data_IF_106523404825
#
_entry.id   IF_106523404825
#
_cell.length_a   1.000
_cell.length_b   1.000
_cell.length_c   1.000
_cell.angle_alpha   90.00
_cell.angle_beta   90.00
_cell.angle_gamma   90.00
#
_symmetry.space_group_name_H-M   'P 1'
#
loop_
_entity.id
_entity.type
_entity.pdbx_description
1 polymer ?
#
# COMPACT_ATOMS: atom_id res chain seq x y z
N UNK A 1 4.44 -0.97 -19.17
CA UNK A 1 4.38 -0.10 -17.91
C UNK A 1 4.09 1.11 -17.95
N UNK A 2 4.75 2.35 -19.12
CA UNK A 2 4.67 3.31 -18.93
C UNK A 2 3.49 3.88 -19.57
N UNK A 3 3.32 3.16 -20.87
CA UNK A 3 2.57 3.01 -22.04
C UNK A 3 1.24 2.53 -21.71
N UNK A 4 0.88 1.96 -20.67
CA UNK A 4 -0.48 1.77 -19.74
C UNK A 4 -0.75 3.21 -18.77
N UNK A 5 0.04 3.22 -17.71
CA UNK A 5 0.23 4.71 -16.99
C UNK A 5 -0.49 5.80 -18.28
N UNK A 6 0.03 6.17 -19.22
CA UNK A 6 -0.49 7.12 -20.19
C UNK A 6 -1.82 7.20 -20.86
N UNK A 7 -2.18 5.21 -21.03
CA UNK A 7 -3.12 5.42 -21.69
C UNK A 7 -4.17 5.77 -20.47
N UNK A 8 -4.07 5.15 -19.38
CA UNK A 8 -5.35 5.59 -18.26
C UNK A 8 -5.30 6.72 -17.87
N UNK A 9 -4.09 7.38 -17.53
CA UNK A 9 -4.13 9.08 -17.59
C UNK A 9 -4.18 9.65 -18.59
N UNK A 10 -4.91 9.46 -20.03
CA UNK A 10 -4.54 10.19 -21.67
C UNK A 10 -5.05 11.48 -21.19
N UNK A 11 -6.10 11.55 -20.76
CA UNK A 11 -6.49 13.20 -20.63
C UNK A 11 -5.77 14.40 -19.87
N UNK A 12 -5.10 13.88 -18.61
CA UNK A 12 -3.96 14.44 -18.18
C UNK A 12 -3.12 14.78 -18.86
N UNK A 13 -2.38 13.93 -19.22
CA UNK A 13 -1.15 13.84 -20.13
C UNK A 13 -1.07 14.76 -21.66
N UNK A 14 -2.42 14.97 -22.13
CA UNK A 14 -3.10 15.69 -22.98
C UNK A 14 -3.07 17.28 -22.64
N UNK A 15 -3.97 17.46 -21.57
CA UNK A 15 -4.19 19.00 -20.92
C UNK A 15 -3.47 19.44 -19.99
N UNK A 16 -2.08 18.29 -19.48
CA UNK A 16 -1.68 18.89 -18.46
C UNK A 16 -2.08 19.58 -17.00
N UNK A 17 -3.75 19.54 -16.97
CA UNK A 17 -4.99 19.96 -15.69
C UNK A 17 -4.50 18.89 -14.98
N UNK A 18 -4.20 19.21 -13.53
CA UNK A 18 -4.39 18.20 -12.77
C UNK A 18 -5.54 17.57 -11.82
N UNK A 19 -6.50 18.38 -12.45
CA UNK A 19 -8.13 18.07 -12.27
C UNK A 19 -8.40 16.88 -13.07
N UNK A 20 -7.71 16.61 -14.34
CA UNK A 20 -8.21 15.64 -15.43
C UNK A 20 -7.09 13.99 -14.82
N UNK A 21 -5.91 14.06 -13.50
CA UNK A 21 -5.88 12.99 -13.02
C UNK A 21 -6.88 12.18 -12.84
N UNK A 22 -7.00 10.78 -13.26
CA UNK A 22 -8.27 10.00 -13.04
C UNK A 22 -7.50 9.51 -11.84
N UNK A 23 -8.53 8.83 -10.66
CA UNK A 23 -7.94 7.91 -9.38
C UNK A 23 -7.26 6.85 -10.32
N UNK A 24 -6.46 6.25 -9.91
CA UNK A 24 -5.63 5.10 -10.39
C UNK A 24 -4.94 4.73 -9.40
N UNK A 25 -4.94 3.24 -9.27
CA UNK A 25 -4.29 2.35 -8.59
C UNK A 25 -3.14 1.21 -9.32
N UNK A 26 -2.12 0.83 -8.28
CA UNK A 26 -0.74 -0.23 -9.08
C UNK A 26 -1.41 -1.45 -9.84
N UNK A 27 -2.52 -2.00 -8.81
CA UNK A 27 -3.67 -3.21 -9.31
C UNK A 27 -4.34 -2.62 -11.06
N UNK A 28 -4.74 -1.38 -11.15
CA UNK A 28 -4.79 -1.07 -12.71
C UNK A 28 -3.84 -1.45 -13.76
N UNK A 29 -2.76 -1.06 -13.61
CA UNK A 29 -1.46 -1.10 -14.06
C UNK A 29 -1.17 -2.88 -14.23
N UNK A 30 -1.00 -3.10 -13.58
CA UNK A 30 -0.83 -4.99 -13.23
C UNK A 30 -1.54 -5.41 -14.40
N UNK A 31 -2.83 -5.45 -14.08
CA UNK A 31 -4.22 -5.98 -14.95
C UNK A 31 -3.58 -6.09 -16.60
N UNK A 32 -3.81 -4.85 -16.68
CA UNK A 32 -2.86 -4.53 -17.95
C UNK A 32 -1.86 -5.23 -18.44
N UNK A 33 -1.19 -4.77 -18.16
CA UNK A 33 0.11 -5.32 -18.52
C UNK A 33 1.08 -6.52 -18.32
N UNK A 34 0.39 -7.31 -17.06
CA UNK A 34 0.33 -8.69 -16.50
C UNK A 34 1.71 -9.00 -15.48
N UNK A 35 2.29 -7.80 -15.61
CA UNK A 35 3.15 -7.86 -14.21
C UNK A 35 2.89 -7.48 -13.00
N UNK A 36 3.86 -8.26 -11.92
CA UNK A 36 3.26 -8.06 -10.58
C UNK A 36 3.19 -6.74 -10.03
N UNK A 37 2.31 -6.16 -9.24
CA UNK A 37 2.33 -5.05 -8.18
C UNK A 37 3.58 -4.56 -8.00
N UNK A 38 4.73 -5.43 -7.63
CA UNK A 38 5.98 -4.61 -6.53
C UNK A 38 6.55 -4.59 -8.29
N UNK A 39 6.39 -5.08 -9.39
CA UNK A 39 7.38 -4.93 -9.98
C UNK A 39 7.10 -2.83 -10.89
N UNK A 40 5.93 -3.22 -10.75
CA UNK A 40 5.35 -1.57 -11.49
C UNK A 40 5.45 -0.47 -10.07
N UNK A 41 5.28 -0.78 -9.26
CA UNK A 41 5.58 0.16 -7.95
C UNK A 41 6.93 0.43 -8.08
N UNK A 42 7.86 -0.40 -7.91
CA UNK A 42 9.48 0.13 -8.16
C UNK A 42 10.37 0.89 -9.24
N UNK A 43 8.88 0.68 -10.89
CA UNK A 43 9.43 1.57 -11.72
C UNK A 43 8.97 2.98 -11.71
N UNK A 44 7.54 3.08 -10.64
CA UNK A 44 7.02 4.09 -10.58
C UNK A 44 7.72 5.04 -9.63
N UNK A 45 8.32 4.42 -8.41
CA UNK A 45 9.04 5.18 -7.63
C UNK A 45 10.09 5.69 -7.84
N UNK A 46 11.27 5.45 -8.94
CA UNK A 46 12.26 6.07 -9.72
C UNK A 46 12.11 6.89 -10.99
N UNK A 47 10.55 7.03 -11.71
CA UNK A 47 10.64 7.71 -12.79
C UNK A 47 9.55 9.15 -12.85
N UNK A 48 10.55 9.61 -13.59
CA UNK A 48 9.57 11.02 -14.18
C UNK A 48 9.92 10.93 -15.54
N UNK A 49 8.30 11.62 -15.88
CA UNK A 49 8.00 11.79 -17.29
C UNK A 49 7.89 12.87 -17.68
N UNK A 50 9.07 13.27 -18.61
CA UNK A 50 9.08 14.46 -19.37
C UNK A 50 7.85 14.78 -20.59
N UNK A 51 6.62 15.67 -20.25
CA UNK A 51 6.30 15.83 -21.08
C UNK A 51 6.37 17.31 -21.09
N UNK A 52 4.96 17.97 -22.43
CA UNK A 52 5.36 19.50 -22.92
C UNK A 52 4.63 20.12 -21.36
N UNK A 53 4.10 19.72 -20.99
CA UNK A 53 3.39 20.90 -19.52
C UNK A 53 4.37 20.76 -18.32
N UNK A 54 5.85 19.78 -18.80
CA UNK A 54 6.60 19.60 -17.41
C UNK A 54 6.81 18.61 -16.83
N UNK A 55 7.55 18.17 -15.90
CA UNK A 55 8.45 16.86 -15.49
C UNK A 55 7.43 16.43 -14.45
N UNK A 56 6.66 15.44 -15.19
CA UNK A 56 5.63 14.72 -14.02
C UNK A 56 6.47 13.66 -13.20
N UNK A 57 6.53 13.44 -12.04
CA UNK A 57 6.85 12.49 -10.81
C UNK A 57 5.96 11.28 -10.93
N UNK A 58 6.36 10.02 -11.66
CA UNK A 58 4.62 9.29 -12.02
C UNK A 58 4.25 8.36 -10.68
N UNK A 59 5.19 8.41 -9.57
CA UNK A 59 4.18 7.84 -8.41
C UNK A 59 2.97 8.77 -8.09
N UNK A 60 2.83 10.30 -8.38
CA UNK A 60 2.04 11.12 -8.06
C UNK A 60 0.59 11.19 -8.95
N UNK A 61 0.74 10.03 -10.08
CA UNK A 61 -0.38 10.04 -10.49
C UNK A 61 -1.09 8.84 -9.72
N UNK A 62 -1.18 8.15 -8.99
CA UNK A 62 -1.51 7.23 -8.12
C UNK A 62 -1.97 7.53 -6.91
N UNK A 63 -3.07 6.50 -6.66
CA UNK A 63 -3.69 6.60 -5.15
C UNK A 63 -3.04 6.00 -4.04
N UNK A 64 -3.14 6.50 -3.08
CA UNK A 64 -2.01 6.00 -1.94
C UNK A 64 -3.12 4.75 -1.42
N UNK A 65 -4.17 3.86 -1.98
CA UNK A 65 -4.82 2.75 -1.44
C UNK A 65 -3.84 2.00 -1.52
N UNK A 66 -3.37 0.80 -0.26
CA UNK A 66 -2.91 -0.44 -0.30
C UNK A 66 -4.16 -1.95 -0.99
N UNK A 67 -4.40 -2.84 -1.95
CA UNK A 67 -5.49 -3.33 -2.47
C UNK A 67 -4.37 -4.66 -1.56
N UNK A 68 -5.78 -5.29 -1.12
CA UNK A 68 -5.93 -6.46 -0.63
C UNK A 68 -5.51 -7.28 -2.16
N UNK A 69 -5.04 -8.70 -1.67
CA UNK A 69 -5.08 -9.79 -3.43
C UNK A 69 -5.74 -9.81 -4.14
N UNK A 70 -7.13 -9.77 -3.44
CA UNK A 70 -8.53 -9.37 -4.39
C UNK A 70 -8.79 -8.47 -4.97
N UNK A 71 -8.22 -7.22 -4.96
CA UNK A 71 -8.33 -5.95 -5.36
C UNK A 71 -9.02 -4.59 -4.61
N UNK A 72 -9.74 -5.07 -3.70
CA UNK A 72 -9.99 -4.26 -2.75
C UNK A 72 -9.24 -3.10 -2.17
N UNK A 73 -9.85 -1.41 -2.02
CA UNK A 73 -9.21 -0.92 -1.31
C UNK A 73 -8.65 -1.33 -0.11
N UNK A 74 -8.05 -2.01 0.35
CA UNK A 74 -8.29 -2.00 2.06
C UNK A 74 -7.71 -0.72 2.49
N UNK A 75 -8.55 0.09 3.12
CA UNK A 75 -7.70 1.51 3.82
C UNK A 75 -6.88 1.24 5.11
N UNK A 76 -5.65 2.05 5.06
CA UNK A 76 -4.41 2.27 6.08
C UNK A 76 -5.26 2.21 7.15
N UNK A 77 -6.44 3.07 7.76
CA UNK A 77 -7.35 2.85 8.38
C UNK A 77 -7.62 1.86 8.97
N UNK A 78 -8.39 0.76 8.32
CA UNK A 78 -8.72 -0.42 8.42
C UNK A 78 -7.58 -1.35 9.45
N UNK A 79 -6.84 -1.31 8.28
CA UNK A 79 -5.87 -2.59 8.87
C UNK A 79 -4.91 -2.21 10.20
N UNK A 80 -4.66 -0.85 10.64
CA UNK A 80 -4.13 -0.15 12.16
C UNK A 80 -5.30 -0.50 12.65
N UNK A 81 -6.62 -0.29 12.52
CA UNK A 81 -7.77 -0.75 13.53
C UNK A 81 -7.77 -2.49 13.68
N UNK A 82 -7.43 -3.00 12.94
CA UNK A 82 -7.56 -5.00 13.58
C UNK A 82 -6.45 -5.18 14.07
N UNK A 83 -4.89 -4.29 13.42
CA UNK A 83 -3.83 -4.63 14.30
C UNK A 83 -3.66 -4.08 15.54
N UNK A 84 -4.68 -3.07 16.18
CA UNK A 84 -4.97 -2.41 17.69
C UNK A 84 -6.18 -3.87 18.18
N UNK A 85 -6.65 -4.38 17.61
CA UNK A 85 -7.94 -4.59 18.11
C UNK A 85 -7.46 -6.47 18.37
N UNK A 86 -5.90 -7.12 17.28
CA UNK A 86 -5.57 -8.50 17.22
C UNK A 86 -4.23 -8.01 18.98
N UNK A 87 -3.69 -6.88 18.91
CA UNK A 87 -2.35 -6.73 20.08
C UNK A 87 -4.03 -6.54 21.34
N UNK A 88 -4.50 -5.97 21.40
CA UNK A 88 -5.68 -5.97 22.65
C UNK A 88 -6.23 -6.75 23.12
N UNK A 89 -6.43 -7.81 22.02
CA UNK A 89 -6.90 -9.30 22.83
C UNK A 89 -5.69 -9.94 22.42
N UNK A 90 -4.59 -9.69 23.17
CA UNK A 90 -3.29 -10.39 23.07
C UNK A 90 -2.79 -11.22 24.30
N UNK A 91 -2.63 -11.97 24.24
CA UNK A 91 -2.09 -12.51 25.36
C UNK A 91 -0.81 -12.25 26.17
N UNK A 92 -0.29 -11.18 27.18
CA UNK A 92 0.60 -10.34 27.87
C UNK A 92 1.66 -11.19 27.82
N UNK A 93 1.30 -12.42 28.64
CA UNK A 93 2.65 -13.77 28.50
C UNK A 93 3.06 -14.13 27.60
N UNK A 94 2.66 -13.56 26.52
CA UNK A 94 3.31 -14.26 25.37
C UNK A 94 2.28 -13.36 23.87
N UNK A 95 2.70 -12.37 24.31
CA UNK A 95 2.32 -11.57 23.08
C UNK A 95 3.09 -11.36 21.53
N UNK A 96 2.21 -10.87 20.55
CA UNK A 96 1.88 -11.40 19.68
C UNK A 96 3.27 -10.73 18.69
N UNK A 97 4.26 -11.58 17.91
CA UNK A 97 5.38 -10.94 17.32
C UNK A 97 4.94 -10.36 15.97
N UNK A 98 5.52 -9.76 15.50
CA UNK A 98 5.36 -8.96 13.68
C UNK A 98 4.91 -9.63 12.56
N UNK A 99 5.45 -11.50 13.14
CA UNK A 99 5.09 -12.03 12.01
C UNK A 99 3.98 -13.11 12.51
N UNK A 100 3.34 -13.09 13.50
CA UNK A 100 2.12 -14.08 13.90
C UNK A 100 1.39 -12.24 13.99
N UNK A 101 1.28 -11.24 14.03
CA UNK A 101 0.48 -10.50 13.27
C UNK A 101 0.19 -10.33 12.01
N UNK A 102 1.40 -10.74 11.02
CA UNK A 102 0.79 -11.06 9.52
C UNK A 102 -0.02 -12.11 9.54
N UNK A 103 0.39 -13.29 10.20
CA UNK A 103 -0.69 -14.72 10.01
C UNK A 103 -1.81 -14.24 10.29
N UNK A 104 -2.17 -13.26 11.61
CA UNK A 104 -3.72 -12.77 11.97
C UNK A 104 -4.29 -12.46 10.96
N UNK A 105 -3.46 -11.50 10.49
CA UNK A 105 -4.17 -10.66 9.13
C UNK A 105 -4.70 -10.68 7.95
N UNK A 106 -3.48 -12.40 7.13
CA UNK A 106 -3.24 -12.92 6.43
C UNK A 106 -4.61 -13.89 6.43
N UNK A 107 -4.89 -14.79 7.54
CA UNK A 107 -6.29 -15.10 8.24
C UNK A 107 -7.69 -14.66 7.63
N UNK A 108 -7.29 -13.47 7.95
CA UNK A 108 -8.34 -11.86 7.52
C UNK A 108 -8.96 -11.63 6.67
N UNK A 109 -8.30 -11.92 5.22
CA UNK A 109 -7.68 -11.65 4.21
C UNK A 109 -6.66 -10.76 3.65
N UNK A 110 -5.92 -9.81 4.72
CA UNK A 110 -5.09 -8.86 4.49
C UNK A 110 -3.78 -9.36 4.42
N UNK A 111 -3.24 -9.64 3.41
CA UNK A 111 -1.99 -9.60 2.90
C UNK A 111 -1.02 -8.58 3.02
N UNK A 112 -0.26 -8.18 3.87
CA UNK A 112 0.59 -7.37 4.18
C UNK A 112 2.00 -8.02 4.25
N UNK A 113 2.63 -7.51 4.36
CA UNK A 113 4.34 -7.83 4.87
C UNK A 113 4.72 -7.33 6.18
N UNK A 114 5.58 -8.03 6.84
CA UNK A 114 6.04 -7.92 8.32
C UNK A 114 6.42 -6.63 8.49
N UNK A 115 7.19 -5.84 7.42
CA UNK A 115 7.73 -4.62 7.75
C UNK A 115 6.76 -3.13 7.32
N UNK A 116 5.28 -3.90 7.04
CA UNK A 116 4.35 -2.74 6.65
C UNK A 116 3.89 -3.29 8.09
N UNK A 117 3.52 -4.14 8.66
CA UNK A 117 2.98 -4.45 10.13
C UNK A 117 4.12 -3.65 10.92
N UNK A 118 5.38 -3.69 11.19
CA UNK A 118 6.33 -2.93 11.92
C UNK A 118 6.23 -1.51 11.82
N UNK A 119 5.99 -0.87 10.48
CA UNK A 119 6.15 0.81 10.41
C UNK A 119 4.45 0.99 10.66
N UNK A 120 3.36 0.37 10.99
CA UNK A 120 1.95 0.78 11.81
C UNK A 120 2.26 0.48 12.62
N UNK A 121 2.91 -0.57 13.64
CA UNK A 121 2.64 -1.15 14.79
C UNK A 121 3.58 0.58 15.27
N UNK A 122 4.83 1.16 14.92
CA UNK A 122 5.62 2.34 14.91
C UNK A 122 4.42 3.58 15.12
N UNK A 123 3.98 3.93 14.29
CA UNK A 123 2.86 4.42 13.48
C UNK A 123 1.49 5.12 14.96
N UNK A 124 1.28 3.61 15.46
CA UNK A 124 0.46 3.60 16.61
C UNK A 124 1.15 3.79 18.30
N UNK A 125 2.43 3.55 18.00
CA UNK A 125 3.30 4.06 18.90
C UNK A 125 3.30 2.46 20.06
N UNK A 126 2.35 1.42 19.27
CA UNK A 126 2.86 -0.02 19.65
C UNK A 126 3.95 -0.33 19.92
N UNK A 127 4.88 -0.68 21.23
CA UNK A 127 6.30 -0.91 21.42
C UNK A 127 6.49 -2.50 20.77
N UNK A 128 7.77 -2.97 20.75
CA UNK A 128 7.45 -4.58 20.07
C UNK A 128 7.29 -5.32 20.96
N UNK A 129 6.86 -6.96 20.52
CA UNK A 129 6.43 -7.78 21.30
C UNK A 129 6.92 -8.21 22.94
N UNK A 130 8.60 -8.15 22.72
CA UNK A 130 8.83 -8.47 24.05
C UNK A 130 9.31 -7.49 24.97
N UNK A 131 8.47 -6.19 24.39
CA UNK A 131 8.31 -4.87 25.69
C UNK A 131 7.19 -4.95 25.94
N UNK A 132 6.12 -5.67 25.55
CA UNK A 132 4.53 -6.02 25.79
C UNK A 132 4.21 -7.22 26.81
N UNK A 133 4.92 -7.94 26.82
CA UNK A 133 5.07 -8.83 27.81
C UNK A 133 5.22 -8.67 29.32
N UNK A 134 4.49 -9.07 30.19
CA UNK A 134 4.24 -8.87 31.30
C UNK A 134 4.03 -9.86 32.11
N UNK A 135 4.97 -10.19 33.22
CA UNK A 135 5.67 -10.89 34.28
C UNK A 135 4.48 -11.68 34.86
#
# INVERSE_FOLDING_TARGET
>A
TITAIVKLQKDYFISGDEKNIRPMILKDVADITGFDISTISRVVKSKYADTPNGIVYLKNLFSDSLTNDDGEEVSTKEIKQHLQEAIGKENKRKPYTDDALVGILKEKGYNIARRTIAKYREQLNIPVARLRKEL
#
